data_IF_536859463975
#
_entry.id   IF_536859463975
#
_cell.length_a   1.000
_cell.length_b   1.000
_cell.length_c   1.000
_cell.angle_alpha   90.00
_cell.angle_beta   90.00
_cell.angle_gamma   90.00
#
_symmetry.space_group_name_H-M   'P 1'
#
loop_
_entity.id
_entity.type
_entity.pdbx_description
1 polymer ?
#
# COMPACT_ATOMS: atom_id res chain seq x y z
N UNK A 1 -22.83 6.46 -3.82
CA UNK A 1 -22.46 5.30 -3.21
C UNK A 1 -22.22 4.29 -4.60
N UNK A 2 -20.81 3.81 -4.76
CA UNK A 2 -19.93 3.68 -6.24
C UNK A 2 -20.04 2.26 -5.59
N UNK A 3 -20.68 0.96 -6.50
CA UNK A 3 -19.98 -0.27 -6.16
C UNK A 3 -19.06 -0.88 -6.43
N UNK A 4 -17.97 -1.73 -5.71
CA UNK A 4 -16.96 -2.12 -6.19
C UNK A 4 -17.46 -3.68 -5.98
N UNK A 5 -17.41 -4.04 -7.45
CA UNK A 5 -17.62 -5.45 -7.24
C UNK A 5 -16.34 -6.56 -7.10
N UNK A 6 -16.58 -7.22 -6.22
CA UNK A 6 -15.77 -7.84 -6.00
C UNK A 6 -15.20 -9.44 -7.00
N UNK A 7 -14.66 -8.41 -7.90
CA UNK A 7 -14.43 -10.60 -8.39
C UNK A 7 -13.70 -10.95 -7.41
N UNK A 8 -13.88 -11.99 -7.38
CA UNK A 8 -13.06 -13.29 -6.38
C UNK A 8 -12.50 -14.10 -7.20
N UNK A 9 -11.16 -13.27 -7.28
CA UNK A 9 -10.33 -14.19 -7.96
C UNK A 9 -9.59 -14.72 -6.47
N UNK A 10 -9.24 -15.99 -6.56
CA UNK A 10 -8.26 -16.98 -5.85
C UNK A 10 -7.05 -16.47 -5.91
N UNK A 11 -6.66 -14.97 -4.85
CA UNK A 11 -5.18 -14.91 -5.16
C UNK A 11 -4.36 -16.22 -4.16
N UNK A 12 -4.14 -17.11 -4.76
CA UNK A 12 -3.07 -18.38 -3.91
C UNK A 12 -1.94 -17.40 -3.47
N UNK A 13 -1.71 -16.96 -2.58
CA UNK A 13 -0.56 -16.48 -1.20
C UNK A 13 0.17 -17.66 -1.33
N UNK A 14 1.46 -17.86 -2.06
CA UNK A 14 2.70 -18.89 -2.07
C UNK A 14 3.18 -17.81 -0.33
N UNK A 15 2.86 -18.49 0.77
CA UNK A 15 3.06 -18.40 1.74
C UNK A 15 4.70 -19.14 1.90
N UNK A 16 5.74 -18.49 1.34
CA UNK A 16 7.15 -18.84 1.80
C UNK A 16 7.62 -19.07 3.36
N UNK A 17 7.12 -20.40 3.54
CA UNK A 17 8.76 -20.41 4.36
C UNK A 17 8.57 -20.42 6.04
N UNK A 18 8.18 -21.38 6.92
CA UNK A 18 8.34 -21.34 8.22
C UNK A 18 9.54 -21.62 8.67
N UNK A 19 10.23 -20.34 9.47
CA UNK A 19 11.00 -20.59 10.57
C UNK A 19 11.20 -20.59 11.67
N UNK A 20 10.44 -21.44 12.02
CA UNK A 20 10.53 -21.78 13.90
C UNK A 20 12.10 -21.33 14.40
N UNK A 21 11.76 -20.42 15.46
CA UNK A 21 12.46 -20.04 16.81
C UNK A 21 12.05 -19.95 18.09
N UNK A 22 13.02 -21.33 18.72
CA UNK A 22 12.28 -21.62 19.99
C UNK A 22 12.54 -20.29 20.99
N UNK A 23 11.55 -20.32 21.48
CA UNK A 23 11.16 -19.02 22.94
C UNK A 23 12.10 -19.94 23.80
N UNK A 24 13.08 -19.32 24.38
CA UNK A 24 13.53 -19.57 25.81
C UNK A 24 13.37 -18.22 26.65
N UNK A 25 12.69 -18.29 27.84
CA UNK A 25 11.86 -17.99 28.77
C UNK A 25 12.88 -16.78 29.63
N UNK A 26 12.19 -15.21 30.11
CA UNK A 26 13.14 -14.54 30.96
C UNK A 26 11.86 -13.76 31.22
N UNK A 27 10.66 -14.34 32.17
CA UNK A 27 9.82 -13.83 33.13
C UNK A 27 11.03 -12.38 34.12
N UNK A 28 10.84 -11.51 33.94
CA UNK A 28 10.86 -10.14 35.13
C UNK A 28 9.69 -9.80 35.21
N UNK A 29 9.16 -9.29 36.69
CA UNK A 29 7.96 -8.81 36.74
C UNK A 29 7.95 -7.21 37.28
N UNK A 30 7.25 -6.18 36.98
CA UNK A 30 6.28 -5.69 38.31
C UNK A 30 5.67 -4.74 37.43
N UNK A 31 3.96 -4.02 38.13
CA UNK A 31 2.53 -4.07 37.67
C UNK A 31 2.90 -2.34 38.21
N UNK A 32 1.83 -1.28 37.41
CA UNK A 32 1.52 -0.67 37.60
C UNK A 32 0.29 -0.52 36.63
N UNK A 33 -0.96 -0.05 37.52
CA UNK A 33 -2.14 0.23 36.84
C UNK A 33 -2.48 1.64 36.12
N UNK A 34 -3.49 2.10 34.93
CA UNK A 34 -3.46 3.57 34.89
C UNK A 34 -4.20 3.11 34.11
N UNK A 35 -5.20 3.54 34.16
CA UNK A 35 -6.51 3.47 33.45
C UNK A 35 -6.37 4.05 31.60
N UNK A 36 -7.36 3.48 30.64
CA UNK A 36 -7.76 4.27 29.63
C UNK A 36 -7.87 5.85 29.64
N UNK A 37 -7.14 6.74 28.61
CA UNK A 37 -7.59 7.93 28.26
C UNK A 37 -6.03 8.30 27.44
N UNK A 38 -5.77 7.52 26.20
CA UNK A 38 -5.17 7.40 24.99
C UNK A 38 -5.22 9.03 24.88
N UNK A 39 -4.00 10.16 24.96
CA UNK A 39 -3.98 11.31 24.20
C UNK A 39 -4.66 11.42 23.02
N UNK A 40 -5.02 12.60 22.51
CA UNK A 40 -6.07 12.67 21.02
C UNK A 40 -4.34 12.30 20.03
N UNK A 41 -4.49 11.57 19.32
CA UNK A 41 -3.68 11.13 18.06
C UNK A 41 -3.18 12.53 17.41
N UNK A 42 -2.62 13.53 17.58
CA UNK A 42 -2.47 14.54 16.32
C UNK A 42 -1.61 13.92 15.58
N UNK A 43 -2.34 13.16 14.35
CA UNK A 43 -1.71 12.67 13.45
C UNK A 43 -2.82 13.05 12.17
N UNK A 44 -2.10 13.12 10.77
CA UNK A 44 -3.24 12.99 9.37
C UNK A 44 -3.64 11.95 8.89
N UNK A 45 -3.56 10.43 9.78
CA UNK A 45 -4.41 9.52 9.88
C UNK A 45 -4.38 8.56 11.05
N UNK A 46 -5.17 7.62 10.75
CA UNK A 46 -5.25 6.68 11.75
C UNK A 46 -5.24 5.05 10.91
N UNK A 47 -4.87 4.24 11.71
CA UNK A 47 -5.26 3.04 11.52
C UNK A 47 -6.03 2.13 13.10
N UNK A 48 -6.79 1.14 12.84
CA UNK A 48 -7.30 0.55 13.33
C UNK A 48 -7.52 -0.79 13.46
N UNK A 49 -7.20 -1.75 14.77
CA UNK A 49 -7.27 -2.80 14.62
C UNK A 49 -7.57 -3.28 15.89
N UNK A 50 -8.06 -4.26 16.31
CA UNK A 50 -8.32 -4.74 17.60
C UNK A 50 -8.82 -3.61 18.49
N UNK A 51 -9.74 -2.79 18.34
CA UNK A 51 -9.69 -1.28 19.23
C UNK A 51 -9.03 -0.38 19.35
N UNK A 52 -7.92 -0.44 18.97
CA UNK A 52 -6.64 0.34 19.17
C UNK A 52 -6.42 0.99 17.96
N UNK A 53 -6.11 2.67 17.92
CA UNK A 53 -5.71 3.44 17.04
C UNK A 53 -4.25 3.22 17.03
N UNK A 54 -3.96 3.53 15.70
CA UNK A 54 -2.07 3.51 15.86
C UNK A 54 -2.15 5.00 14.74
N UNK A 55 -1.13 5.82 14.75
CA UNK A 55 -1.28 7.09 14.15
C UNK A 55 -0.73 6.79 12.96
N UNK A 56 -0.89 7.77 11.73
CA UNK A 56 0.04 7.49 10.91
C UNK A 56 0.38 9.01 10.29
N UNK A 57 1.09 9.34 10.16
CA UNK A 57 1.91 10.92 9.81
C UNK A 57 1.85 11.15 8.31
N UNK A 58 2.75 10.20 7.94
CA UNK A 58 3.29 10.35 6.31
C UNK A 58 2.53 9.33 5.33
N UNK A 59 1.68 9.98 4.19
CA UNK A 59 1.79 8.99 3.13
C UNK A 59 2.57 9.56 1.89
N UNK A 60 2.78 8.36 1.25
CA UNK A 60 3.74 8.00 -0.07
C UNK A 60 2.85 7.64 -0.98
N UNK A 61 3.17 7.89 -2.03
CA UNK A 61 2.61 6.92 -3.44
C UNK A 61 3.77 6.32 -4.37
N UNK A 62 3.90 5.11 -4.54
CA UNK A 62 4.53 5.08 -5.70
C UNK A 62 3.91 4.02 -6.94
N UNK A 63 4.28 4.16 -7.89
CA UNK A 63 4.14 3.39 -9.25
C UNK A 63 5.03 2.09 -9.56
N UNK A 64 4.82 1.29 -10.07
CA UNK A 64 5.50 0.47 -10.87
C UNK A 64 6.41 0.93 -12.13
N UNK A 65 7.35 0.87 -11.54
CA UNK A 65 8.27 1.79 -13.09
C UNK A 65 9.34 1.11 -13.58
N UNK A 66 9.87 1.14 -14.82
CA UNK A 66 11.26 0.74 -15.83
C UNK A 66 11.93 1.92 -15.96
N UNK A 67 13.10 1.63 -16.24
CA UNK A 67 13.90 2.39 -17.31
C UNK A 67 13.80 2.03 -18.79
N UNK A 68 13.49 3.11 -20.05
CA UNK A 68 13.62 2.66 -20.96
C UNK A 68 15.01 2.91 -21.46
N UNK A 69 14.94 2.32 -22.89
CA UNK A 69 16.34 2.44 -23.41
C UNK A 69 17.33 3.87 -23.41
N UNK A 70 16.68 4.98 -23.33
CA UNK A 70 16.86 6.27 -22.79
C UNK A 70 17.29 6.43 -21.44
N UNK A 71 16.96 5.44 -20.22
CA UNK A 71 17.31 5.74 -19.22
C UNK A 71 16.41 5.98 -18.02
N UNK A 72 15.05 6.56 -18.67
CA UNK A 72 14.19 7.84 -18.35
C UNK A 72 13.48 6.45 -17.51
N UNK A 73 12.61 7.22 -16.27
CA UNK A 73 11.51 6.39 -15.60
C UNK A 73 10.37 6.13 -16.70
N UNK A 74 9.73 4.99 -17.08
CA UNK A 74 8.27 5.12 -17.40
C UNK A 74 7.52 4.24 -16.81
N UNK A 75 6.34 4.34 -16.18
CA UNK A 75 5.07 3.52 -15.47
C UNK A 75 5.24 2.38 -16.78
N UNK A 76 5.36 1.21 -15.80
CA UNK A 76 5.07 -0.14 -15.94
C UNK A 76 3.43 -0.17 -16.64
N UNK A 77 3.21 -0.94 -17.78
CA UNK A 77 2.13 -1.25 -17.93
C UNK A 77 1.76 -2.30 -17.88
N UNK A 78 0.76 -3.24 -17.17
CA UNK A 78 0.84 -4.67 -16.87
C UNK A 78 -0.79 -4.75 -17.62
N UNK A 79 -1.17 -6.03 -18.10
CA UNK A 79 -1.98 -6.79 -18.43
C UNK A 79 -3.31 -7.76 -17.47
N UNK A 80 -3.82 -7.05 -16.45
CA UNK A 80 -4.58 -7.58 -15.89
C UNK A 80 -5.76 -8.73 -16.30
N UNK A 81 -5.45 -9.87 -16.53
CA UNK A 81 -7.06 -10.72 -16.32
C UNK A 81 -7.92 -10.37 -15.41
N UNK A 82 -8.73 -10.08 -16.33
CA UNK A 82 -10.80 -10.20 -15.65
C UNK A 82 -11.28 -11.30 -15.85
N UNK A 83 -12.79 -10.88 -15.52
CA UNK A 83 -13.75 -11.89 -15.70
C UNK A 83 -13.58 -13.22 -15.78
N UNK A 84 -12.65 -13.87 -14.88
CA UNK A 84 -12.21 -15.42 -14.40
C UNK A 84 -11.14 -15.35 -15.46
N UNK A 85 -10.46 -15.07 -16.32
CA UNK A 85 -8.96 -14.58 -17.24
C UNK A 85 -9.54 -15.04 -19.08
N UNK A 86 -11.00 -14.47 -18.69
CA UNK A 86 -11.55 -14.35 -20.16
C UNK A 86 -11.11 -12.98 -20.72
N UNK A 87 -10.74 -11.92 -19.95
CA UNK A 87 -10.56 -10.50 -20.84
C UNK A 87 -9.20 -10.31 -19.88
N UNK A 88 -8.40 -9.36 -20.41
CA UNK A 88 -7.53 -8.35 -19.98
C UNK A 88 -7.68 -7.27 -20.35
N UNK A 89 -7.18 -6.24 -19.21
CA UNK A 89 -7.37 -5.02 -19.29
C UNK A 89 -5.71 -3.90 -19.48
N UNK A 90 -5.25 -2.77 -19.74
CA UNK A 90 -4.28 -2.59 -19.56
C UNK A 90 -4.35 -2.15 -17.94
N UNK A 91 -3.37 -1.99 -17.34
CA UNK A 91 -3.15 -1.37 -16.12
C UNK A 91 -2.00 -0.61 -15.58
N UNK A 92 -2.15 0.11 -14.53
CA UNK A 92 -0.56 0.44 -13.67
C UNK A 92 -0.63 0.17 -12.20
N UNK A 93 0.29 -0.61 -12.10
CA UNK A 93 0.09 -0.54 -10.50
C UNK A 93 0.59 0.04 -9.39
N UNK A 94 0.05 0.55 -8.14
CA UNK A 94 0.50 1.36 -7.54
C UNK A 94 0.64 1.10 -6.11
N UNK A 95 1.15 1.37 -5.06
CA UNK A 95 1.54 1.30 -3.70
C UNK A 95 1.14 2.33 -2.96
N UNK A 96 -0.34 2.44 -1.96
CA UNK A 96 -0.53 3.87 -1.22
C UNK A 96 -0.05 3.40 0.23
N UNK A 97 0.83 4.14 0.74
CA UNK A 97 1.41 4.07 1.79
C UNK A 97 1.30 5.07 3.01
N UNK A 98 0.57 5.02 4.02
CA UNK A 98 0.97 5.43 4.98
C UNK A 98 1.53 4.87 6.01
N UNK A 99 2.33 5.57 7.17
CA UNK A 99 3.54 5.41 8.16
C UNK A 99 3.08 6.39 8.84
N UNK A 100 3.61 6.13 10.11
CA UNK A 100 4.45 6.66 11.23
C UNK A 100 5.62 6.50 10.98
N UNK A 101 5.98 8.24 11.33
CA UNK A 101 7.56 8.54 11.86
C UNK A 101 8.14 9.20 10.40
N UNK A 102 9.28 9.53 10.75
CA UNK A 102 9.71 10.13 9.16
C UNK A 102 10.61 8.88 8.02
N UNK A 103 10.96 7.56 8.50
CA UNK A 103 10.89 6.93 7.57
C UNK A 103 10.08 5.27 7.71
N UNK A 104 9.88 5.08 6.61
CA UNK A 104 8.72 3.97 6.49
C UNK A 104 9.18 2.77 6.59
N UNK A 105 10.77 2.45 7.11
CA UNK A 105 11.56 1.54 6.40
C UNK A 105 11.57 0.90 8.72
N UNK A 106 11.61 1.88 9.16
CA UNK A 106 11.60 1.89 11.14
C UNK A 106 10.60 2.37 11.98
N UNK A 107 9.26 2.25 10.62
CA UNK A 107 8.21 2.87 11.32
C UNK A 107 7.42 1.41 11.91
N UNK A 108 6.48 1.98 12.95
CA UNK A 108 6.03 1.12 13.64
C UNK A 108 4.48 0.57 13.40
N UNK A 109 4.29 1.72 12.48
CA UNK A 109 3.00 1.79 12.29
C UNK A 109 2.67 1.89 10.84
N UNK A 110 2.40 1.32 10.07
CA UNK A 110 2.51 1.52 8.52
C UNK A 110 1.63 0.47 7.47
N UNK A 111 0.58 1.11 6.94
CA UNK A 111 -0.27 0.48 6.10
C UNK A 111 0.07 0.94 4.70
N UNK A 112 0.51 -0.29 3.96
CA UNK A 112 0.64 -0.28 2.58
C UNK A 112 -0.87 -1.12 1.76
N UNK A 113 -1.56 -0.37 0.77
CA UNK A 113 -2.04 -0.87 -0.19
C UNK A 113 -1.85 -0.91 -1.42
N UNK A 114 -1.38 -2.10 -2.07
CA UNK A 114 -1.29 -2.06 -3.58
C UNK A 114 -2.19 -2.38 -4.24
N UNK A 115 -2.41 -1.34 -5.54
CA UNK A 115 -3.73 -1.51 -6.37
C UNK A 115 -3.39 -1.57 -7.83
N UNK A 116 -4.26 -2.24 -8.55
CA UNK A 116 -4.14 -1.66 -9.80
C UNK A 116 -5.49 -0.91 -10.40
N UNK A 117 -4.83 0.23 -11.09
CA UNK A 117 -5.44 1.21 -11.71
C UNK A 117 -5.46 1.42 -13.34
N UNK A 118 -6.79 1.22 -13.96
CA UNK A 118 -6.90 1.19 -15.31
C UNK A 118 -6.78 2.25 -16.08
N UNK A 119 -5.81 2.07 -17.18
CA UNK A 119 -5.12 3.44 -18.11
C UNK A 119 -6.32 3.93 -18.89
N UNK A 120 -6.23 4.94 -19.62
CA UNK A 120 -7.28 5.43 -20.59
C UNK A 120 -6.47 5.49 -21.83
N UNK A 121 -6.55 4.97 -22.53
CA UNK A 121 -5.97 4.51 -23.91
C UNK A 121 -4.00 4.41 -22.95
N UNK A 122 -3.57 5.04 -23.52
CA UNK A 122 -1.70 5.31 -23.28
C UNK A 122 -1.51 6.13 -21.95
N UNK A 123 -2.32 6.59 -20.97
CA UNK A 123 -2.54 7.28 -20.10
C UNK A 123 -2.43 7.13 -18.94
N UNK A 124 -1.50 7.15 -17.80
CA UNK A 124 -1.42 6.87 -16.70
C UNK A 124 -3.12 7.80 -15.83
N UNK A 125 -4.27 7.05 -15.15
CA UNK A 125 -5.00 7.56 -14.21
C UNK A 125 -4.18 7.44 -12.54
N UNK A 126 -4.85 8.41 -12.51
CA UNK A 126 -4.16 8.58 -10.81
C UNK A 126 -5.55 7.89 -10.03
N UNK A 127 -5.15 7.39 -8.92
CA UNK A 127 -6.55 6.45 -8.23
C UNK A 127 -7.60 7.02 -8.15
N UNK A 128 -7.41 8.55 -7.71
CA UNK A 128 -9.22 8.72 -7.52
C UNK A 128 -9.50 9.36 -8.51
N UNK A 129 -9.10 9.56 -9.89
CA UNK A 129 -9.58 9.53 -11.32
C UNK A 129 -10.56 7.39 -12.22
N UNK A 130 -10.27 6.64 -11.74
CA UNK A 130 -10.24 5.69 -11.74
C UNK A 130 -11.32 5.61 -11.65
N UNK A 131 -12.81 4.56 -12.48
CA UNK A 131 -13.92 4.16 -11.65
C UNK A 131 -13.77 3.12 -11.45
N UNK A 132 -12.99 2.38 -11.41
CA UNK A 132 -12.61 0.75 -10.99
C UNK A 132 -10.81 0.75 -10.38
N UNK A 133 -10.44 -0.16 -9.34
CA UNK A 133 -9.45 -0.48 -8.95
C UNK A 133 -9.64 -1.56 -8.68
N UNK A 134 -8.25 -2.77 -8.62
CA UNK A 134 -8.45 -3.84 -8.24
C UNK A 134 -7.18 -4.21 -7.37
N UNK A 135 -7.33 -5.19 -6.19
CA UNK A 135 -6.21 -4.92 -5.48
C UNK A 135 -5.28 -6.04 -5.71
N UNK A 136 -4.19 -5.85 -5.56
CA UNK A 136 -2.75 -6.19 -5.83
C UNK A 136 -2.00 -6.81 -4.95
N UNK A 137 -2.15 -6.54 -3.46
CA UNK A 137 -1.85 -6.70 -2.39
C UNK A 137 -1.65 -5.99 -1.12
N UNK A 138 -0.97 -6.62 0.16
CA UNK A 138 -1.36 -5.29 1.52
C UNK A 138 -0.34 -5.74 2.21
N UNK A 139 0.40 -4.57 3.23
CA UNK A 139 1.16 -4.91 4.23
C UNK A 139 1.22 -3.99 4.97
N UNK A 140 0.56 -4.73 6.07
CA UNK A 140 0.10 -3.65 7.70
C UNK A 140 1.33 -4.21 8.66
N UNK A 141 1.58 -3.26 9.17
CA UNK A 141 2.51 -3.40 10.68
C UNK A 141 1.65 -2.47 11.69
N UNK A 142 1.27 -3.02 13.12
CA UNK A 142 0.44 -2.36 14.25
C UNK A 142 1.13 -2.26 15.04
N UNK A 143 2.02 -1.31 15.80
CA UNK A 143 3.08 -1.44 17.06
C UNK A 143 4.41 -2.07 16.82
N UNK A 144 4.87 -2.49 15.85
CA UNK A 144 5.61 -3.52 15.54
C UNK A 144 7.09 -2.89 14.30
N UNK A 145 8.18 -2.35 14.46
CA UNK A 145 8.92 -2.78 13.07
C UNK A 145 8.99 -3.96 12.21
N UNK A 146 9.13 -5.16 13.37
CA UNK A 146 9.65 -6.27 12.05
C UNK A 146 8.57 -7.30 12.00
N UNK A 147 7.70 -7.39 13.05
CA UNK A 147 6.71 -8.14 12.61
C UNK A 147 4.79 -7.43 11.97
N UNK A 148 4.94 -8.54 10.93
CA UNK A 148 3.52 -7.63 9.86
C UNK A 148 2.44 -8.37 10.67
N UNK A 149 1.41 -7.72 10.61
CA UNK A 149 0.17 -8.14 10.69
C UNK A 149 -0.41 -9.33 9.78
N UNK A 150 -0.78 -10.56 10.35
CA UNK A 150 -1.22 -11.49 10.57
C UNK A 150 -2.60 -11.64 10.73
N UNK A 151 -3.52 -11.13 9.43
CA UNK A 151 -4.74 -10.97 9.32
C UNK A 151 -5.80 -12.54 8.86
N UNK A 152 -4.55 -13.61 8.90
CA UNK A 152 -4.86 -14.84 7.93
C UNK A 152 -5.96 -14.78 6.79
N UNK A 153 -6.57 -15.64 6.18
CA UNK A 153 -7.19 -15.70 5.17
C UNK A 153 -8.21 -14.10 4.75
N UNK A 154 -7.68 -13.32 3.92
CA UNK A 154 -8.02 -11.84 3.83
C UNK A 154 -9.55 -12.11 2.65
N UNK A 155 -10.65 -11.74 3.50
CA UNK A 155 -12.28 -12.04 2.45
C UNK A 155 -12.77 -10.97 2.03
N UNK A 156 -12.47 -9.92 2.77
CA UNK A 156 -12.56 -8.41 1.93
C UNK A 156 -11.57 -7.58 1.91
N UNK A 157 -11.52 -6.40 0.56
CA UNK A 157 -10.65 -5.07 0.96
C UNK A 157 -11.66 -4.33 0.05
N UNK A 158 -11.27 -2.93 0.81
CA UNK A 158 -12.22 -2.08 0.27
C UNK A 158 -11.31 -1.17 0.40
N UNK A 159 -11.27 -0.11 -0.30
CA UNK A 159 -10.18 1.44 -0.59
C UNK A 159 -11.30 2.51 -1.45
N UNK A 160 -11.47 3.66 -0.89
CA UNK A 160 -12.11 4.81 -1.42
C UNK A 160 -11.12 6.05 -1.72
N UNK A 161 -10.60 6.36 -2.37
CA UNK A 161 -9.82 8.08 -2.30
C UNK A 161 -10.73 8.76 -2.99
N UNK A 162 -11.13 9.74 -2.00
CA UNK A 162 -11.81 11.13 -1.99
C UNK A 162 -11.35 12.07 -2.51
N UNK A 163 -9.78 12.03 -2.65
CA UNK A 163 -8.78 13.12 -3.32
C UNK A 163 -7.15 12.04 -3.33
N UNK A 164 -6.51 12.23 -4.44
CA UNK A 164 -5.27 12.02 -4.52
C UNK A 164 -4.55 13.64 -5.47
N UNK A 165 -4.07 14.48 -4.85
CA UNK A 165 -3.64 15.16 -5.59
C UNK A 165 -2.28 15.23 -5.50
N UNK A 166 -1.23 14.57 -6.27
CA UNK A 166 0.07 15.25 -6.79
C UNK A 166 0.24 16.02 -8.06
N UNK A 167 0.86 16.88 -7.66
CA UNK A 167 1.48 18.80 -8.32
C UNK A 167 3.24 18.07 -8.62
N UNK A 168 3.45 16.98 -8.03
CA UNK A 168 5.36 17.00 -8.13
C UNK A 168 5.93 18.30 -7.21
N UNK A 169 4.99 19.27 -6.88
CA UNK A 169 5.87 19.92 -5.83
C UNK A 169 5.22 19.58 -4.05
N UNK A 170 5.29 20.65 -3.30
CA UNK A 170 4.94 20.04 -1.87
C UNK A 170 3.47 20.65 -1.51
N UNK A 171 2.99 20.85 -2.44
CA UNK A 171 1.19 21.00 -2.24
C UNK A 171 0.53 19.70 -2.70
N UNK A 172 1.11 18.71 -2.94
CA UNK A 172 0.57 17.25 -2.75
C UNK A 172 -0.54 16.50 -2.02
N UNK A 173 -1.53 16.34 -1.88
CA UNK A 173 -2.34 16.02 -0.92
C UNK A 173 -2.96 14.77 -1.24
N UNK A 174 -3.14 14.27 0.00
CA UNK A 174 -4.24 12.28 -0.43
C UNK A 174 -4.80 12.58 0.73
N UNK A 175 -6.71 12.08 0.49
CA UNK A 175 -6.86 11.62 1.09
C UNK A 175 -7.78 10.43 1.02
N UNK A 176 -7.94 9.45 1.57
CA UNK A 176 -8.51 8.10 1.72
C UNK A 176 -8.62 7.45 3.03
N UNK A 177 -9.60 6.47 2.30
CA UNK A 177 -10.26 5.00 3.52
C UNK A 177 -9.85 4.15 2.75
N UNK A 178 -9.64 3.09 3.89
CA UNK A 178 -9.48 1.55 3.32
C UNK A 178 -9.52 0.74 4.36
N UNK A 179 -10.46 -0.55 4.24
CA UNK A 179 -10.66 -1.77 4.81
C UNK A 179 -10.43 -3.02 4.14
N UNK A 180 -9.42 -3.51 5.62
CA UNK A 180 -9.17 -4.79 4.88
C UNK A 180 -9.57 -5.88 6.05
N UNK A 181 -10.36 -7.17 5.66
CA UNK A 181 -11.00 -7.64 6.48
C UNK A 181 -10.28 -9.25 5.64
N UNK A 182 -10.13 -9.71 6.99
CA UNK A 182 -9.50 -10.97 7.50
C UNK A 182 -9.99 -11.85 8.39
N UNK A 183 -9.27 -13.69 8.46
CA UNK A 183 -9.65 -14.19 9.71
C UNK A 183 -9.58 -13.49 10.97
N UNK A 184 -8.55 -13.48 11.18
CA UNK A 184 -7.88 -12.47 12.34
C UNK A 184 -8.57 -11.48 12.86
N UNK A 185 -9.42 -10.64 12.14
CA UNK A 185 -10.02 -9.64 12.29
C UNK A 185 -9.86 -8.53 10.81
N UNK A 186 -10.33 -7.25 11.72
CA UNK A 186 -10.08 -5.58 10.55
C UNK A 186 -9.59 -4.92 10.75
N UNK A 187 -8.38 -4.34 9.53
CA UNK A 187 -7.91 -3.25 9.58
C UNK A 187 -8.75 -1.92 8.90
N UNK A 188 -9.08 -1.23 9.86
CA UNK A 188 -9.56 0.21 8.68
C UNK A 188 -8.17 1.49 8.65
N UNK A 189 -8.25 1.75 7.78
CA UNK A 189 -7.36 2.91 8.03
C UNK A 189 -8.07 4.46 6.80
N UNK A 190 -7.58 5.53 7.72
CA UNK A 190 -8.53 6.78 6.93
C UNK A 190 -7.31 7.89 7.30
N UNK A 191 -6.66 8.36 6.16
CA UNK A 191 -5.50 9.45 5.94
C UNK A 191 -6.47 10.48 4.95
N UNK A 192 -5.79 12.14 5.72
CA UNK A 192 -6.37 13.30 5.64
C UNK A 192 -4.86 13.92 5.35
N UNK A 193 -4.39 14.15 4.35
CA UNK A 193 -3.48 15.58 4.71
C UNK A 193 -1.89 15.12 3.32
N UNK A 194 -0.97 15.79 3.64
CA UNK A 194 -0.12 15.83 2.92
C UNK A 194 0.77 14.48 2.37
N UNK A 195 0.70 14.53 0.87
CA UNK A 195 1.04 13.35 -0.32
C UNK A 195 2.53 13.68 -0.25
N UNK A 196 3.51 12.97 0.07
CA UNK A 196 5.38 13.25 0.44
C UNK A 196 5.63 12.89 -1.17
N UNK A 197 4.79 12.60 -2.20
CA UNK A 197 5.09 12.26 -3.68
C UNK A 197 4.83 11.00 -3.81
N UNK A 198 4.43 10.97 -5.25
CA UNK A 198 5.00 9.73 -6.03
C UNK A 198 6.50 9.24 -6.46
N UNK A 199 6.60 8.35 -6.28
CA UNK A 199 7.28 7.34 -6.59
C UNK A 199 7.55 6.51 -7.46
N UNK A 200 9.03 6.59 -8.14
CA UNK A 200 9.07 5.31 -9.24
C UNK A 200 9.30 3.82 -8.83
N UNK A 201 9.01 2.68 -8.52
CA UNK A 201 9.43 1.92 -7.91
C UNK A 201 9.53 0.74 -8.85
N UNK A 202 11.26 0.03 -8.82
CA UNK A 202 11.53 -0.58 -9.84
C UNK A 202 12.07 -1.60 -8.91
N UNK A 203 11.51 -2.88 -9.36
CA UNK A 203 11.57 -3.99 -8.33
C UNK A 203 13.00 -4.50 -8.42
N UNK A 204 13.44 -4.59 -9.74
CA UNK A 204 14.79 -5.22 -10.04
C UNK A 204 16.04 -4.29 -9.20
N UNK A 205 15.86 -3.43 -8.57
CA UNK A 205 16.74 -2.37 -8.17
C UNK A 205 16.47 -2.12 -6.45
N UNK A 206 15.57 -3.65 -5.57
CA UNK A 206 15.26 -3.60 -4.31
C UNK A 206 16.56 -4.61 -3.56
N UNK A 207 17.45 -4.14 -2.61
CA UNK A 207 18.70 -4.94 -2.19
C UNK A 207 17.19 -6.80 -1.84
N UNK A 208 18.61 -7.33 -2.45
CA UNK A 208 18.16 -9.00 -1.91
C UNK A 208 18.18 -9.28 -0.29
N UNK A 209 17.27 -9.67 -0.21
CA UNK A 209 17.74 -10.09 1.78
C UNK A 209 17.19 -9.47 2.38
N UNK A 210 16.53 -8.61 2.57
CA UNK A 210 15.52 -7.60 3.18
C UNK A 210 14.05 -7.76 2.95
N UNK A 211 13.75 -7.61 4.67
CA UNK A 211 11.68 -7.38 3.88
C UNK A 211 11.61 -5.89 4.13
N UNK A 212 11.59 -5.66 3.00
CA UNK A 212 11.76 -4.28 1.95
C UNK A 212 10.41 -3.52 2.53
N UNK A 213 10.23 -3.13 4.09
CA UNK A 213 9.19 -2.03 4.00
C UNK A 213 9.70 -0.58 2.53
N UNK A 214 8.63 -0.29 2.07
CA UNK A 214 9.13 1.08 1.16
C UNK A 214 10.84 1.77 0.92
N UNK A 215 11.20 0.88 -0.29
CA UNK A 215 12.87 1.79 -0.28
C UNK A 215 11.92 3.09 -1.40
N UNK A 216 12.64 4.27 -1.04
CA UNK A 216 12.36 5.37 -1.92
C UNK A 216 13.41 5.37 -3.11
N UNK A 217 11.96 5.48 -3.83
CA UNK A 217 12.68 5.38 -5.61
C UNK A 217 13.31 7.22 -5.95
N UNK A 218 13.04 7.04 -7.18
CA UNK A 218 13.31 8.29 -7.81
C UNK A 218 11.63 8.98 -7.15
N UNK A 219 11.86 10.60 -7.05
CA UNK A 219 10.26 11.21 -6.84
C UNK A 219 10.12 11.51 -8.60
N UNK A 220 8.84 10.83 -8.93
CA UNK A 220 8.07 11.39 -10.33
C UNK A 220 7.36 12.25 -10.22
N UNK A 221 7.60 13.13 -11.30
CA UNK A 221 6.21 13.56 -11.71
C UNK A 221 4.69 12.87 -12.41
N UNK A 222 4.31 12.65 -12.00
CA UNK A 222 3.14 12.18 -12.80
C UNK A 222 2.47 12.83 -13.75
N UNK A 223 2.58 13.96 -14.20
CA UNK A 223 1.86 14.65 -15.57
C UNK A 223 2.93 14.57 -16.56
N UNK A 224 4.29 14.12 -16.50
CA UNK A 224 5.22 13.89 -17.54
C UNK A 224 5.93 12.78 -17.54
N UNK A 225 5.11 11.34 -16.51
CA UNK A 225 5.90 10.16 -16.83
C UNK A 225 5.11 10.05 -17.66
N UNK A 226 5.16 8.53 -18.59
CA UNK A 226 4.82 7.90 -19.48
C UNK A 226 4.77 6.54 -19.81
N UNK A 227 3.39 5.91 -19.83
CA UNK A 227 3.12 4.38 -19.63
C UNK A 227 3.97 4.10 -20.56
N UNK A 228 4.78 2.63 -20.31
CA UNK A 228 5.45 1.72 -21.45
C UNK A 228 4.25 1.33 -22.49
N UNK A 229 5.65 1.49 -23.77
CA UNK A 229 4.99 0.39 -24.40
C UNK A 229 4.24 -0.82 -23.85
N UNK A 230 5.30 -1.60 -23.61
CA UNK A 230 4.93 -2.80 -23.60
C UNK A 230 4.32 -3.73 -22.23
N UNK A 231 3.36 -4.02 -22.10
CA UNK A 231 2.38 -4.55 -20.82
C UNK A 231 3.16 -6.08 -20.58
N UNK A 232 3.64 -6.03 -19.12
CA UNK A 232 3.30 -7.30 -18.98
C UNK A 232 2.40 -7.91 -18.14
N UNK A 233 2.34 -9.20 -18.22
CA UNK A 233 1.07 -9.97 -18.00
C UNK A 233 1.28 -9.27 -15.75
N UNK A 234 0.42 -9.33 -15.52
CA UNK A 234 0.21 -8.89 -14.00
C UNK A 234 0.26 -10.28 -13.06
N UNK A 235 1.32 -10.42 -12.34
CA UNK A 235 1.17 -11.83 -11.10
C UNK A 235 0.77 -11.25 -10.22
#
# INVERSE_FOLDING_TARGET
MKKVFLSLATIAFVAAGSLTVTSCGGDDSTPGGGGGGGEPITSNGKMKYNNQDFALDTAVSQIYAQKNAQGQNVASAFRLPINNGQDTITVTRWNIIAHNGEDAQTSENYHQVSIFVPVNGNSIVKPNAAETIYPAGIAIYAGSVDTPLDLGQISAFDIKFNNFVDTGDDSATINYTSSVTGANGTVTTEYDGKLNGTFAYIPSAAPKGKNVKFSQGEKIDLNNITLSKDAILAK
#
